data_IF_591651609280
#
_entry.id   IF_591651609280
#
_cell.length_a   1.000
_cell.length_b   1.000
_cell.length_c   1.000
_cell.angle_alpha   90.00
_cell.angle_beta   90.00
_cell.angle_gamma   90.00
#
_symmetry.space_group_name_H-M   'P 1'
#
loop_
_entity.id
_entity.type
_entity.pdbx_description
1 polymer ?
#
# COMPACT_ATOMS: atom_id res chain seq x y z
N UNK A 1 6.55 -20.15 20.09
CA UNK A 1 4.70 -20.16 20.20
C UNK A 1 4.43 -20.72 18.85
N UNK A 2 2.99 -21.30 19.37
CA UNK A 2 1.99 -22.03 18.22
C UNK A 2 2.35 -21.20 16.77
N UNK A 3 1.94 -21.64 15.85
CA UNK A 3 1.29 -21.13 14.85
C UNK A 3 0.20 -20.52 14.55
N UNK A 4 -0.30 -18.53 14.11
CA UNK A 4 -1.29 -18.42 13.89
C UNK A 4 -0.94 -17.50 15.37
N UNK A 5 -0.09 -17.70 16.38
CA UNK A 5 -0.59 -16.37 17.08
C UNK A 5 -0.24 -14.94 16.94
N UNK A 6 -0.71 -14.61 18.02
CA UNK A 6 -1.00 -13.11 17.78
C UNK A 6 0.26 -12.55 18.60
N UNK A 7 0.83 -11.71 18.03
CA UNK A 7 1.93 -11.48 18.23
C UNK A 7 2.46 -9.94 17.93
N UNK A 8 1.56 -8.88 17.81
CA UNK A 8 1.71 -7.32 17.08
C UNK A 8 2.17 -6.96 18.09
N UNK A 9 1.89 -6.98 19.28
CA UNK A 9 2.71 -6.23 20.33
C UNK A 9 3.99 -6.50 20.73
N UNK A 10 4.77 -7.82 20.71
CA UNK A 10 5.59 -7.99 20.81
C UNK A 10 6.49 -8.10 19.67
N UNK A 11 6.15 -7.62 18.58
CA UNK A 11 7.21 -7.23 17.34
C UNK A 11 7.42 -5.77 17.57
N UNK A 12 6.18 -4.94 17.67
CA UNK A 12 6.65 -3.84 17.92
C UNK A 12 7.26 -3.52 19.46
N UNK A 13 7.48 -4.28 20.17
CA UNK A 13 8.20 -3.90 21.65
C UNK A 13 9.52 -4.58 20.81
N UNK A 14 9.80 -5.53 20.26
CA UNK A 14 10.98 -5.80 19.35
C UNK A 14 11.82 -4.85 19.01
N UNK A 15 11.33 -4.10 17.80
CA UNK A 15 11.43 -3.02 17.34
C UNK A 15 12.17 -1.56 17.52
N UNK A 16 11.49 -1.15 18.89
CA UNK A 16 11.73 -0.24 19.91
C UNK A 16 12.96 -0.94 20.35
N UNK A 17 12.99 -2.02 20.77
CA UNK A 17 14.47 -2.51 21.42
C UNK A 17 15.69 -2.08 20.23
N UNK A 18 15.35 -2.35 19.06
CA UNK A 18 16.47 -2.65 18.16
C UNK A 18 16.56 -1.00 17.88
N UNK A 19 15.79 -0.07 18.04
CA UNK A 19 16.39 1.38 18.04
C UNK A 19 15.30 2.29 17.10
N UNK A 20 14.56 1.79 16.75
CA UNK A 20 13.64 2.47 15.52
C UNK A 20 12.89 3.68 16.79
N UNK A 21 13.21 4.65 16.30
CA UNK A 21 12.21 6.27 16.61
C UNK A 21 10.84 6.06 16.59
N UNK A 22 10.60 5.57 15.75
CA UNK A 22 8.65 5.38 15.18
C UNK A 22 8.77 4.02 14.61
N UNK A 23 7.38 3.37 14.98
CA UNK A 23 6.73 1.89 14.74
C UNK A 23 5.64 2.21 14.17
N UNK A 24 4.94 2.20 12.77
CA UNK A 24 4.32 2.15 11.89
C UNK A 24 3.58 0.70 11.47
N UNK A 25 2.44 0.93 11.54
CA UNK A 25 1.55 -0.80 10.86
C UNK A 25 0.93 -0.13 9.04
N UNK A 26 1.94 -1.32 8.25
CA UNK A 26 1.28 -0.72 7.05
C UNK A 26 -0.25 -0.92 6.67
N UNK A 27 -0.84 -1.55 7.64
CA UNK A 27 -2.35 -1.92 7.59
C UNK A 27 -2.84 -0.53 7.27
N UNK A 28 -2.71 0.72 8.19
CA UNK A 28 -2.93 1.89 8.16
C UNK A 28 -2.85 2.53 6.50
N UNK A 29 -2.16 1.99 5.54
CA UNK A 29 -1.95 2.57 4.21
C UNK A 29 -2.65 1.61 3.62
N UNK A 30 -2.70 0.75 3.76
CA UNK A 30 -3.98 -0.69 3.52
C UNK A 30 -5.32 0.35 3.13
N UNK A 31 -5.94 1.24 4.40
CA UNK A 31 -7.14 1.47 4.25
C UNK A 31 -6.80 3.19 3.02
N UNK A 32 -5.52 3.72 3.14
CA UNK A 32 -5.89 4.07 2.29
C UNK A 32 -5.83 3.65 0.52
N UNK A 33 -5.28 2.67 0.47
CA UNK A 33 -5.03 1.86 -0.81
C UNK A 33 -6.82 1.70 -1.01
N UNK A 34 -7.58 0.78 0.10
CA UNK A 34 -9.17 0.83 -0.08
C UNK A 34 -9.85 1.93 -0.46
N UNK A 35 -9.48 3.45 -0.37
CA UNK A 35 -10.48 4.11 -0.49
C UNK A 35 -10.43 4.93 -1.79
N UNK A 36 -8.91 5.26 -2.05
CA UNK A 36 -8.66 5.15 -3.69
C UNK A 36 -8.97 4.08 -4.58
N UNK A 37 -8.68 2.95 -4.53
CA UNK A 37 -8.94 2.10 -5.28
C UNK A 37 -10.40 1.92 -5.54
N UNK A 38 -11.23 1.67 -4.15
CA UNK A 38 -12.46 1.99 -4.33
C UNK A 38 -13.49 3.24 -5.05
N UNK A 39 -12.78 4.33 -4.79
CA UNK A 39 -12.93 5.40 -5.78
C UNK A 39 -12.26 5.03 -7.03
N UNK A 40 -11.60 4.63 -7.54
CA UNK A 40 -11.52 4.21 -8.68
C UNK A 40 -12.61 3.37 -9.74
N UNK A 41 -12.14 2.11 -8.77
CA UNK A 41 -13.89 1.24 -9.36
C UNK A 41 -14.98 1.85 -9.28
N UNK A 42 -15.64 2.65 -8.21
CA UNK A 42 -17.00 3.45 -8.59
C UNK A 42 -16.55 4.44 -9.95
N UNK A 43 -15.70 4.85 -9.89
CA UNK A 43 -15.25 5.66 -10.79
C UNK A 43 -15.40 4.82 -12.74
N UNK A 44 -14.77 3.95 -12.47
CA UNK A 44 -14.85 2.86 -14.08
C UNK A 44 -16.19 2.65 -14.49
N UNK A 45 -16.79 2.27 -13.44
CA UNK A 45 -18.55 1.64 -13.08
C UNK A 45 -19.28 2.51 -13.81
N UNK A 46 -19.61 3.97 -13.47
CA UNK A 46 -20.39 5.29 -13.49
C UNK A 46 -19.98 5.77 -14.95
N UNK A 47 -18.30 6.00 -15.32
CA UNK A 47 -18.18 6.21 -16.46
C UNK A 47 -17.56 5.00 -17.87
N UNK A 48 -17.96 4.27 -17.64
CA UNK A 48 -17.72 3.00 -18.55
C UNK A 48 -15.93 2.91 -18.90
N UNK A 49 -15.40 3.43 -18.05
CA UNK A 49 -14.10 2.90 -18.40
C UNK A 49 -13.50 1.64 -18.15
N UNK A 50 -12.40 0.96 -18.34
CA UNK A 50 -11.67 0.19 -18.59
C UNK A 50 -11.67 -1.05 -17.36
N UNK A 51 -12.47 -1.91 -18.11
CA UNK A 51 -13.23 -2.98 -16.63
C UNK A 51 -12.83 -4.45 -17.64
N UNK A 52 -12.89 -5.76 -17.30
CA UNK A 52 -12.53 -5.50 -15.63
C UNK A 52 -11.26 -4.70 -14.90
N UNK A 53 -11.15 -3.95 -13.73
CA UNK A 53 -9.94 -3.65 -12.79
C UNK A 53 -9.90 -4.66 -12.11
N UNK A 54 -7.87 -4.84 -12.00
CA UNK A 54 -7.24 -5.73 -11.57
C UNK A 54 -6.33 -4.90 -10.54
N UNK A 55 -6.45 -5.67 -9.71
CA UNK A 55 -5.61 -4.92 -8.26
C UNK A 55 -4.28 -5.17 -8.83
N UNK A 56 -2.97 -4.15 -7.86
CA UNK A 56 -1.65 -3.59 -8.41
C UNK A 56 -1.32 -3.75 -7.21
N UNK A 57 -1.56 -4.55 -5.63
CA UNK A 57 -0.98 -4.62 -4.84
C UNK A 57 0.75 -5.17 -4.69
N UNK A 58 0.20 -6.43 -5.46
CA UNK A 58 1.48 -7.25 -5.43
C UNK A 58 2.71 -7.07 -6.70
N UNK A 59 4.15 -6.70 -6.05
CA UNK A 59 4.86 -6.42 -7.09
C UNK A 59 4.97 -7.75 -8.23
N UNK A 60 4.77 -8.96 -7.80
CA UNK A 60 5.02 -9.91 -8.35
C UNK A 60 4.07 -10.67 -9.64
N UNK A 61 2.66 -9.79 -8.99
CA UNK A 61 1.60 -9.84 -10.19
C UNK A 61 2.28 -8.73 -11.09
N UNK A 62 2.30 -7.24 -10.61
CA UNK A 62 3.23 -5.94 -11.58
C UNK A 62 3.84 -6.63 -12.66
N UNK A 63 4.94 -7.26 -12.30
CA UNK A 63 5.99 -7.72 -12.91
C UNK A 63 5.60 -9.11 -14.07
N UNK A 64 4.50 -9.61 -13.90
CA UNK A 64 3.89 -11.30 -14.36
C UNK A 64 3.18 -10.72 -15.84
N UNK A 65 2.10 -9.51 -14.99
CA UNK A 65 1.45 -8.33 -16.44
C UNK A 65 2.46 -7.88 -17.32
N UNK A 66 3.38 -6.98 -16.86
CA UNK A 66 4.58 -6.40 -17.65
C UNK A 66 5.30 -7.03 -18.78
N UNK A 67 5.28 -8.37 -18.49
CA UNK A 67 6.13 -9.72 -19.21
C UNK A 67 5.74 -9.95 -20.21
N UNK A 68 4.19 -10.81 -19.78
CA UNK A 68 3.23 -11.76 -20.27
C UNK A 68 1.86 -11.19 -20.94
N UNK A 69 1.61 -9.93 -20.01
CA UNK A 69 0.32 -9.94 -20.68
C UNK A 69 0.26 -7.71 -20.53
N UNK A 70 1.54 -7.15 -21.48
CA UNK A 70 1.29 -5.88 -21.92
C UNK A 70 -0.12 -4.87 -22.25
N UNK A 71 -0.59 -5.60 -23.25
CA UNK A 71 -1.97 -5.35 -23.67
C UNK A 71 -3.14 -5.15 -22.63
N UNK A 72 -2.95 -5.72 -21.83
CA UNK A 72 -3.72 -5.70 -20.24
C UNK A 72 -3.40 -4.58 -19.28
N UNK A 73 -2.42 -4.01 -19.61
CA UNK A 73 -1.99 -2.69 -18.29
C UNK A 73 -2.51 -1.59 -18.05
N UNK A 74 -3.82 -1.53 -19.10
CA UNK A 74 -4.79 -0.59 -18.28
C UNK A 74 -6.05 -1.02 -17.61
N UNK A 75 -5.91 -2.34 -17.56
CA UNK A 75 -7.03 -2.87 -16.79
C UNK A 75 -6.52 -3.03 -15.29
N UNK A 76 -5.20 -2.80 -14.89
CA UNK A 76 -4.53 -2.90 -13.42
C UNK A 76 -5.15 -1.33 -12.44
N UNK A 77 -5.66 -1.68 -11.50
CA UNK A 77 -5.51 0.32 -10.59
C UNK A 77 -4.41 0.57 -10.64
N UNK A 78 -4.75 1.95 -10.74
CA UNK A 78 -3.85 2.83 -10.97
C UNK A 78 -3.19 3.51 -9.11
N UNK A 79 -3.78 2.69 -8.29
CA UNK A 79 -3.12 2.63 -6.66
C UNK A 79 -1.78 2.02 -6.95
N UNK A 80 -1.11 2.70 -6.13
CA UNK A 80 0.19 1.99 -5.23
C UNK A 80 0.06 0.75 -4.15
N UNK A 81 0.89 0.48 -3.79
CA UNK A 81 0.77 -0.81 -2.39
C UNK A 81 0.54 -0.16 -1.55
N UNK A 82 0.27 -0.24 -0.26
CA UNK A 82 -0.16 0.06 1.04
C UNK A 82 1.49 0.66 1.13
N UNK A 83 2.45 -0.65 1.25
CA UNK A 83 3.57 0.33 1.03
C UNK A 83 4.31 1.17 0.44
N UNK A 84 4.06 1.33 -0.45
CA UNK A 84 4.19 2.19 -1.80
C UNK A 84 3.60 3.73 -1.25
N UNK A 85 2.13 3.51 -1.09
CA UNK A 85 1.05 4.37 -0.39
C UNK A 85 1.78 5.00 1.44
N UNK A 86 2.28 4.13 1.80
CA UNK A 86 2.52 4.45 2.95
C UNK A 86 3.52 5.01 3.53
N UNK A 87 5.08 4.89 2.23
CA UNK A 87 6.52 5.51 2.17
C UNK A 87 6.23 7.15 1.77
N UNK A 88 5.09 7.05 0.88
CA UNK A 88 4.54 8.50 0.21
C UNK A 88 4.02 9.84 1.39
N UNK A 89 3.52 8.74 1.94
CA UNK A 89 2.46 9.54 3.11
C UNK A 89 3.43 9.87 4.53
N UNK A 90 4.71 9.13 4.88
CA UNK A 90 5.82 9.23 5.52
C UNK A 90 6.37 10.27 5.70
N UNK A 91 7.13 10.23 4.21
CA UNK A 91 8.19 11.52 3.77
C UNK A 91 7.52 12.46 3.16
N UNK A 92 6.14 12.67 3.33
CA UNK A 92 5.46 13.91 2.94
C UNK A 92 4.45 14.76 4.23
N UNK A 93 3.05 13.96 4.22
CA UNK A 93 2.81 14.54 5.35
C UNK A 93 2.65 14.55 6.53
N UNK A 94 3.89 13.41 6.87
CA UNK A 94 4.03 13.02 8.29
C UNK A 94 5.39 13.46 8.55
N UNK A 95 6.44 13.93 7.61
CA UNK A 95 7.57 14.56 7.88
C UNK A 95 7.18 16.33 8.12
N UNK A 96 6.46 16.80 7.53
CA UNK A 96 5.71 18.14 7.21
C UNK A 96 5.36 18.46 8.67
N UNK A 97 4.33 17.70 9.24
CA UNK A 97 3.31 17.00 10.27
C UNK A 97 4.38 17.64 11.78
N UNK A 98 5.59 16.76 11.65
CA UNK A 98 6.28 16.50 13.02
C UNK A 98 7.94 17.04 12.35
N UNK A 99 8.00 17.99 12.16
CA UNK A 99 9.52 19.12 11.45
C UNK A 99 10.14 17.98 11.31
N UNK A 100 10.16 16.98 10.71
CA UNK A 100 11.55 16.13 10.38
C UNK A 100 11.73 15.94 8.64
N UNK A 101 12.66 15.99 8.45
CA UNK A 101 13.56 16.14 7.52
C UNK A 101 12.91 14.89 6.48
N UNK A 102 12.67 15.00 5.36
CA UNK A 102 12.28 14.58 4.86
C UNK A 102 13.21 13.46 3.77
N UNK A 103 14.74 13.80 3.57
CA UNK A 103 16.05 13.65 3.06
C UNK A 103 16.59 12.41 3.78
#
# INVERSE_FOLDING_TARGET
MPYGSLVTGQMVAGLRRLGFSKVFDTNFAADLTIIEEGNELLHRIRTGGELPMITSCSPGWIKFIEDFYPGLLRHLSTCKSPQQMFGAVAKTYYAEKTGVDPR
#
